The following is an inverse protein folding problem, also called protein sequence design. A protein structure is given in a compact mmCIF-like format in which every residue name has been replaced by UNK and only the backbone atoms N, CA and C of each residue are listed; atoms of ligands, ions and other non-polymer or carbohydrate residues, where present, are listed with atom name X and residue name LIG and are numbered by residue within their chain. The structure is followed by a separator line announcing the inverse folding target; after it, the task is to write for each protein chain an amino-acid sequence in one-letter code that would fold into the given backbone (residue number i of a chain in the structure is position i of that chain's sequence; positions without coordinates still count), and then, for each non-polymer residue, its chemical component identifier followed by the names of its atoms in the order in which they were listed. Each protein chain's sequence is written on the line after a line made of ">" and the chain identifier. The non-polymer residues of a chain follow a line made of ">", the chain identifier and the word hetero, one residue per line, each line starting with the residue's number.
data_IF_910795717914
#
_entry.id   IF_910795717914
#
_cell.length_a   1.000
_cell.length_b   1.000
_cell.length_c   1.000
_cell.angle_alpha   90.00
_cell.angle_beta   90.00
_cell.angle_gamma   90.00
#
_symmetry.space_group_name_H-M   'P 1'
#
loop_
_entity.id
_entity.type
_entity.pdbx_description
1 polymer ?
#
# COMPACT_ATOMS: atom_id res chain seq x y z
N UNK A 1 20.33 -24.35 -21.26
CA UNK A 1 20.33 -24.24 -19.87
C UNK A 1 19.25 -22.22 -19.70
N UNK A 2 18.06 -22.91 -19.14
CA UNK A 2 16.92 -21.83 -18.92
C UNK A 2 17.10 -21.32 -17.65
N UNK A 3 17.00 -20.23 -17.34
CA UNK A 3 17.44 -19.32 -15.93
C UNK A 3 15.64 -18.85 -16.11
N UNK A 4 15.34 -19.81 -15.09
CA UNK A 4 14.08 -18.80 -14.32
C UNK A 4 13.99 -17.65 -13.61
N UNK A 5 13.26 -16.78 -14.47
CA UNK A 5 12.78 -15.16 -13.60
C UNK A 5 11.78 -15.45 -12.70
N UNK A 6 11.62 -15.27 -11.35
CA UNK A 6 11.20 -14.70 -10.38
C UNK A 6 10.33 -14.34 -10.64
N UNK A 7 9.43 -14.03 -10.16
CA UNK A 7 8.22 -12.84 -10.57
C UNK A 7 8.51 -11.81 -9.35
N UNK A 8 9.29 -11.00 -9.61
CA UNK A 8 9.17 -9.77 -8.71
C UNK A 8 8.25 -8.45 -8.71
N UNK A 9 6.99 -8.77 -7.84
CA UNK A 9 6.36 -7.43 -8.21
C UNK A 9 7.46 -5.86 -7.84
N UNK A 10 7.33 -5.51 -9.66
CA UNK A 10 8.32 -4.77 -9.82
C UNK A 10 7.90 -3.61 -10.31
N UNK A 11 8.23 -1.84 -9.87
CA UNK A 11 8.42 -0.85 -10.76
C UNK A 11 9.44 0.12 -10.62
N UNK A 12 10.51 -0.57 -9.89
CA UNK A 12 11.67 0.67 -9.80
C UNK A 12 12.76 -0.21 -10.61
N UNK A 13 12.70 0.38 -11.71
CA UNK A 13 13.54 -0.04 -12.61
C UNK A 13 13.40 0.19 -14.42
N UNK A 14 13.54 1.49 -14.89
CA UNK A 14 14.10 1.79 -16.11
C UNK A 14 15.03 2.54 -16.48
N UNK A 15 16.27 1.72 -16.86
CA UNK A 15 18.03 2.51 -16.58
C UNK A 15 18.00 3.05 -18.46
N UNK A 16 18.81 4.07 -18.04
CA UNK A 16 19.81 4.82 -19.35
C UNK A 16 19.53 4.99 -20.48
N UNK A 17 19.53 6.85 -20.47
CA UNK A 17 20.47 6.81 -21.96
C UNK A 17 21.26 8.66 -21.55
N UNK A 18 22.36 8.76 -22.16
CA UNK A 18 23.52 9.63 -21.78
C UNK A 18 23.29 10.97 -22.42
N UNK A 19 23.59 11.82 -21.30
CA UNK A 19 23.24 13.37 -21.96
C UNK A 19 24.09 13.98 -20.68
N UNK A 20 25.41 14.98 -20.88
CA UNK A 20 26.21 15.64 -19.82
C UNK A 20 25.41 16.90 -19.56
N UNK A 21 25.14 17.13 -18.41
CA UNK A 21 24.34 18.57 -18.22
C UNK A 21 24.10 18.58 -16.91
N UNK A 22 25.25 19.75 -15.82
CA UNK A 22 24.80 19.74 -14.53
C UNK A 22 23.21 20.02 -14.71
N UNK A 23 22.67 18.95 -13.87
CA UNK A 23 20.96 19.05 -13.52
C UNK A 23 21.22 19.68 -11.75
N UNK A 24 20.92 21.10 -11.55
CA UNK A 24 20.08 21.21 -10.04
C UNK A 24 18.89 20.76 -9.65
N UNK A 25 19.45 20.34 -8.61
CA UNK A 25 17.87 19.57 -7.79
C UNK A 25 16.93 20.53 -7.70
N UNK A 26 15.28 20.07 -7.61
CA UNK A 26 14.27 20.93 -7.46
C UNK A 26 14.55 21.34 -5.52
N UNK A 27 14.44 22.39 -5.54
CA UNK A 27 13.96 22.60 -3.84
C UNK A 27 12.75 22.98 -3.46
N UNK A 28 11.70 23.00 -4.73
CA UNK A 28 10.29 23.22 -4.91
C UNK A 28 9.12 22.00 -4.51
N UNK A 29 8.79 22.37 -3.72
CA UNK A 29 7.65 21.48 -3.56
C UNK A 29 6.75 21.11 -5.32
N UNK A 30 6.34 19.70 -5.12
CA UNK A 30 5.47 19.72 -5.79
C UNK A 30 4.14 19.84 -5.37
N UNK A 31 3.44 20.67 -5.97
CA UNK A 31 1.90 21.39 -5.66
C UNK A 31 0.91 20.20 -6.31
N UNK A 32 0.13 19.93 -5.48
CA UNK A 32 -1.37 19.24 -5.39
C UNK A 32 -2.31 20.41 -5.73
N UNK A 33 -3.35 19.83 -6.16
CA UNK A 33 -4.66 20.53 -6.59
C UNK A 33 -5.38 19.58 -5.16
N UNK A 34 -5.30 19.51 -4.25
CA UNK A 34 -5.78 19.11 -2.77
C UNK A 34 -7.13 19.92 -2.80
N UNK A 35 -7.96 19.09 -3.64
CA UNK A 35 -9.29 18.93 -3.20
C UNK A 35 -9.79 18.69 -2.21
N UNK A 36 -9.54 19.39 -0.54
CA UNK A 36 -10.51 19.38 0.48
C UNK A 36 -12.14 19.32 0.50
N UNK A 37 -12.85 18.12 -0.27
CA UNK A 37 -14.10 17.99 0.25
C UNK A 37 -13.94 18.19 1.72
N UNK A 38 -14.71 19.29 2.20
CA UNK A 38 -14.95 19.57 2.92
C UNK A 38 -15.36 18.75 4.36
N UNK A 39 -14.64 18.03 5.12
CA UNK A 39 -14.78 18.03 6.31
C UNK A 39 -13.37 18.31 6.88
N UNK A 40 -13.45 19.63 7.07
CA UNK A 40 -13.17 20.34 8.57
C UNK A 40 -12.53 18.81 9.38
N UNK A 41 -11.51 19.12 10.33
CA UNK A 41 -11.12 18.41 11.14
C UNK A 41 -12.33 18.15 12.58
N UNK A 42 -12.77 16.93 12.36
CA UNK A 42 -14.03 16.88 13.17
C UNK A 42 -13.42 17.33 14.42
N UNK A 43 -13.94 18.87 14.69
CA UNK A 43 -13.62 19.51 16.53
C UNK A 43 -14.44 18.45 17.06
N UNK A 44 -13.25 17.76 17.94
CA UNK A 44 -13.91 17.22 19.09
C UNK A 44 -15.14 18.38 19.58
N UNK A 45 -16.81 17.64 19.81
CA UNK A 45 -17.33 18.16 20.15
C UNK A 45 -17.27 18.79 21.90
N UNK A 46 -17.28 19.85 22.36
CA UNK A 46 -17.50 19.87 23.43
C UNK A 46 -18.95 20.33 23.39
N UNK A 47 -19.70 19.92 24.44
CA UNK A 47 -21.38 19.79 24.52
C UNK A 47 -22.00 21.38 25.01
N UNK A 48 -22.41 21.49 23.56
CA UNK A 48 -23.25 22.88 24.53
C UNK A 48 -24.59 22.73 23.54
N UNK A 49 -26.01 22.04 24.24
CA UNK A 49 -27.12 22.23 24.34
C UNK A 49 -28.01 23.33 23.18
N UNK A 50 -28.39 22.78 22.37
CA UNK A 50 -29.59 23.99 21.17
C UNK A 50 -30.13 24.88 21.67
N UNK A 51 -29.75 26.12 21.57
CA UNK A 51 -31.19 27.61 21.63
C UNK A 51 -30.95 27.60 19.80
N UNK A 52 -32.60 27.66 19.69
CA UNK A 52 -33.09 27.97 18.24
C UNK A 52 -32.83 29.59 18.26
N UNK A 53 -32.66 30.23 17.65
CA UNK A 53 -33.11 32.12 17.95
C UNK A 53 -33.39 32.27 16.29
N UNK A 54 -33.94 33.35 16.39
CA UNK A 54 -35.41 33.60 14.53
C UNK A 54 -34.16 35.03 13.54
N UNK A 55 -34.74 34.24 12.65
CA UNK A 55 -34.32 35.34 11.45
C UNK A 55 -34.25 36.16 11.35
N UNK A 56 -32.99 36.92 11.67
CA UNK A 56 -33.43 38.72 11.55
C UNK A 56 -32.85 39.51 10.40
N UNK A 57 -33.67 40.51 9.97
CA UNK A 57 -33.59 41.02 8.54
C UNK A 57 -32.10 41.93 8.83
N UNK A 58 -31.33 41.96 7.65
CA UNK A 58 -29.93 42.50 7.36
C UNK A 58 -29.60 43.49 7.02
N UNK A 59 -29.49 44.61 8.46
CA UNK A 59 -28.96 46.17 8.10
C UNK A 59 -28.07 46.47 7.23
N UNK A 60 -27.95 47.30 6.74
CA UNK A 60 -27.14 47.32 5.45
C UNK A 60 -26.10 48.57 5.84
N UNK A 61 -25.58 48.79 7.27
CA UNK A 61 -24.50 49.02 7.85
C UNK A 61 -23.81 48.44 8.36
N UNK A 62 -23.75 46.83 8.22
CA UNK A 62 -22.73 45.91 9.16
C UNK A 62 -21.17 46.04 8.49
N UNK A 63 -20.28 46.32 9.61
CA UNK A 63 -18.89 46.74 9.07
C UNK A 63 -18.26 45.21 8.27
N UNK A 64 -17.20 45.29 7.39
CA UNK A 64 -16.96 43.96 7.04
C UNK A 64 -16.58 43.14 8.16
N UNK A 65 -16.71 41.59 7.63
CA UNK A 65 -16.65 40.51 8.79
C UNK A 65 -14.94 40.73 9.28
N UNK A 66 -14.81 40.16 10.27
CA UNK A 66 -13.13 40.26 11.15
C UNK A 66 -12.80 39.11 9.99
N UNK A 67 -11.44 39.39 9.30
CA UNK A 67 -11.10 38.70 8.92
C UNK A 67 -9.88 37.37 9.79
N UNK A 68 -10.93 36.38 9.37
CA UNK A 68 -10.28 35.38 10.59
C UNK A 68 -8.63 35.41 10.00
N UNK A 69 -7.99 35.73 11.05
CA UNK A 69 -6.78 35.23 11.09
C UNK A 69 -6.34 34.24 10.32
N UNK A 70 -4.73 34.55 9.80
CA UNK A 70 -4.46 32.99 9.19
C UNK A 70 -3.86 32.06 9.88
N UNK A 71 -5.23 30.72 10.56
CA UNK A 71 -4.46 29.97 11.52
C UNK A 71 -2.55 29.51 11.30
N UNK A 72 -2.14 30.08 12.05
CA UNK A 72 -0.57 29.70 12.14
C UNK A 72 -0.40 28.59 12.54
N UNK A 73 -0.07 27.47 11.53
CA UNK A 73 0.17 25.86 11.98
C UNK A 73 1.61 25.94 12.92
N UNK A 74 1.83 25.88 13.99
CA UNK A 74 3.03 25.19 14.39
C UNK A 74 3.33 24.11 13.97
N UNK A 75 4.58 24.18 13.34
CA UNK A 75 5.16 22.94 12.46
C UNK A 75 5.93 22.29 13.53
N UNK A 76 5.46 20.57 13.38
CA UNK A 76 6.20 19.43 13.83
C UNK A 76 7.26 18.78 13.47
N UNK A 77 8.45 19.05 14.23
CA UNK A 77 9.61 18.17 13.68
C UNK A 77 9.04 16.95 13.44
N UNK A 78 8.77 16.58 12.01
CA UNK A 78 8.57 15.07 11.47
C UNK A 78 10.06 14.69 11.07
N UNK A 79 10.31 13.42 11.58
CA UNK A 79 11.16 12.43 10.67
C UNK A 79 10.68 11.86 9.74
N UNK A 80 11.05 11.03 8.47
CA UNK A 80 10.96 9.95 7.66
C UNK A 80 10.40 8.61 8.25
N UNK A 81 10.83 8.63 9.94
CA UNK A 81 10.62 7.39 11.18
C UNK A 81 9.62 7.88 11.13
N UNK A 82 9.16 8.88 11.84
CA UNK A 82 7.55 9.56 12.51
C UNK A 82 6.64 9.02 11.16
N UNK A 83 6.59 9.94 10.23
CA UNK A 83 6.06 9.56 8.76
C UNK A 83 5.27 8.45 8.68
N UNK A 84 6.35 7.01 8.73
CA UNK A 84 6.66 5.81 8.25
C UNK A 84 5.31 5.39 9.52
N UNK A 85 5.67 5.37 10.69
CA UNK A 85 5.30 4.73 11.78
C UNK A 85 3.62 5.36 11.73
N UNK A 86 3.58 6.40 12.11
CA UNK A 86 1.99 7.04 11.71
C UNK A 86 1.43 6.72 10.88
N UNK A 87 2.16 6.09 9.54
CA UNK A 87 1.08 6.13 8.17
C UNK A 87 1.32 4.30 7.89
N UNK A 88 1.86 3.53 8.98
CA UNK A 88 1.62 2.46 8.45
C UNK A 88 -0.18 1.75 8.47
N UNK A 89 -0.19 0.79 7.20
CA UNK A 89 -1.44 0.52 7.16
C UNK A 89 -2.23 -0.48 8.42
N UNK A 90 -1.09 -0.47 9.58
CA UNK A 90 -1.88 -0.67 10.36
C UNK A 90 -1.92 -0.38 11.58
N UNK A 91 -1.28 0.83 11.39
CA UNK A 91 -1.32 1.83 12.19
C UNK A 91 -2.59 2.55 12.28
N UNK A 92 -2.98 3.06 10.53
CA UNK A 92 -4.24 3.80 10.11
C UNK A 92 -5.51 2.89 10.77
N UNK A 93 -5.38 1.80 10.25
CA UNK A 93 -6.55 1.41 10.18
C UNK A 93 -6.99 0.59 12.04
N UNK A 94 -5.99 1.47 13.53
CA UNK A 94 -6.50 0.94 14.51
C UNK A 94 -7.31 2.13 14.88
N UNK A 95 -7.05 2.73 14.12
CA UNK A 95 -8.10 4.73 14.55
C UNK A 95 -9.06 4.64 13.35
N UNK A 96 -9.06 4.76 12.07
CA UNK A 96 -9.73 4.70 10.92
C UNK A 96 -10.91 2.98 10.67
N UNK A 97 -11.63 3.14 10.03
CA UNK A 97 -11.85 1.78 9.75
C UNK A 97 -11.68 1.46 8.19
N UNK A 98 -11.59 2.56 7.42
CA UNK A 98 -10.42 2.04 6.10
C UNK A 98 -9.82 3.17 5.51
N UNK A 99 -8.77 2.87 4.32
CA UNK A 99 -8.62 4.39 3.90
C UNK A 99 -8.63 3.72 2.53
N UNK A 100 -8.15 4.46 1.57
CA UNK A 100 -7.88 4.71 0.17
C UNK A 100 -7.19 5.47 -0.31
N UNK A 101 -6.01 4.85 -1.47
CA UNK A 101 -5.34 5.75 -2.09
C UNK A 101 -5.41 5.75 -3.55
N UNK A 102 -4.82 7.02 -4.32
CA UNK A 102 -5.01 6.97 -6.06
C UNK A 102 -3.58 7.76 -5.90
N UNK A 103 -2.83 6.52 -6.93
CA UNK A 103 -1.45 7.16 -7.25
C UNK A 103 -1.59 7.28 -8.82
N UNK A 104 -0.80 8.39 -9.31
CA UNK A 104 -0.58 8.77 -11.06
C UNK A 104 1.17 8.23 -10.90
N UNK A 105 1.53 7.64 -11.83
CA UNK A 105 2.85 7.44 -11.70
C UNK A 105 3.30 8.29 -13.11
N UNK A 106 3.69 8.93 -13.59
CA UNK A 106 4.39 9.95 -15.06
C UNK A 106 5.78 9.61 -15.05
N UNK A 107 6.41 9.18 -16.20
CA UNK A 107 7.68 9.64 -16.40
C UNK A 107 8.31 11.06 -16.61
N UNK A 108 9.77 11.01 -16.81
CA UNK A 108 10.49 12.19 -16.52
C UNK A 108 10.01 13.55 -17.61
N UNK A 109 9.59 12.89 -18.40
CA UNK A 109 8.47 14.24 -19.44
C UNK A 109 7.13 14.31 -18.50
N UNK A 110 6.09 13.92 -17.92
CA UNK A 110 5.48 13.78 -17.47
C UNK A 110 4.54 12.97 -18.10
N UNK A 111 4.95 11.59 -19.06
CA UNK A 111 3.85 10.83 -19.26
C UNK A 111 3.07 10.28 -18.97
N UNK A 112 1.77 9.80 -18.47
CA UNK A 112 1.09 8.63 -17.72
C UNK A 112 2.00 7.58 -18.47
N UNK A 113 2.65 6.90 -17.30
CA UNK A 113 3.03 5.20 -16.99
C UNK A 113 1.98 4.74 -16.39
N UNK A 114 1.41 5.10 -15.70
CA UNK A 114 0.21 3.83 -14.60
C UNK A 114 -0.82 4.52 -13.86
N UNK A 115 -1.59 4.49 -13.14
CA UNK A 115 -2.40 4.61 -12.27
C UNK A 115 -2.87 3.33 -11.10
N UNK A 116 -2.78 3.82 -9.92
CA UNK A 116 -3.01 3.03 -8.87
C UNK A 116 -4.12 3.53 -8.00
N UNK A 117 -5.40 2.15 -7.71
CA UNK A 117 -6.29 2.67 -6.93
C UNK A 117 -6.14 2.08 -5.94
N UNK A 118 -5.92 2.26 -4.29
CA UNK A 118 -5.74 1.05 -3.67
C UNK A 118 -6.71 1.13 -2.27
N UNK A 119 -7.48 0.56 -1.73
CA UNK A 119 -8.06 0.65 -0.49
C UNK A 119 -7.91 -0.99 0.58
N UNK A 120 -7.88 -0.38 1.83
CA UNK A 120 -7.64 -0.62 2.86
C UNK A 120 -9.27 -0.85 4.08
N UNK A 121 -9.21 -1.87 4.27
CA UNK A 121 -10.75 -2.00 4.72
C UNK A 121 -10.22 -2.55 6.34
N UNK A 122 -10.52 -2.11 7.54
CA UNK A 122 -10.44 -2.97 8.75
C UNK A 122 -11.86 -3.43 9.23
N UNK A 123 -12.31 -4.86 9.01
CA UNK A 123 -14.05 -5.24 9.19
C UNK A 123 -13.68 -6.13 10.13
N UNK A 124 -14.42 -5.78 11.78
CA UNK A 124 -13.97 -6.58 12.97
C UNK A 124 -12.59 -7.55 13.29
N UNK A 125 -11.37 -6.41 12.99
CA UNK A 125 -10.37 -7.06 12.94
C UNK A 125 -9.45 -7.64 11.59
N UNK A 126 -10.71 -7.85 11.10
CA UNK A 126 -10.04 -8.73 9.80
C UNK A 126 -9.81 -7.63 8.01
N UNK A 127 -8.33 -7.29 8.20
CA UNK A 127 -7.85 -6.48 6.99
C UNK A 127 -8.18 -6.83 6.04
N UNK A 128 -9.20 -6.11 4.52
CA UNK A 128 -8.94 -6.29 3.48
C UNK A 128 -8.19 -5.28 2.54
N UNK A 129 -7.55 -5.74 1.93
CA UNK A 129 -7.02 -5.49 0.86
C UNK A 129 -7.57 -5.24 -0.78
N UNK A 130 -7.44 -4.37 -1.57
CA UNK A 130 -8.03 -4.34 -2.59
C UNK A 130 -6.84 -3.38 -3.51
N UNK A 131 -6.32 -3.45 -4.45
CA UNK A 131 -5.15 -2.29 -5.29
C UNK A 131 -5.95 -2.98 -7.08
N UNK A 132 -6.05 -2.19 -7.43
CA UNK A 132 -6.60 -2.01 -9.07
C UNK A 132 -5.33 -1.01 -9.82
N UNK A 133 -4.31 -1.76 -10.43
CA UNK A 133 -2.99 -1.21 -11.42
C UNK A 133 -3.78 -0.87 -12.87
N UNK A 134 -3.67 0.22 -13.53
CA UNK A 134 -4.06 0.42 -14.91
C UNK A 134 -2.75 1.16 -15.56
N UNK A 135 -2.37 0.37 -16.03
CA UNK A 135 -1.06 0.76 -17.17
C UNK A 135 -1.95 1.42 -18.26
N UNK A 136 -0.66 2.40 -18.99
CA UNK A 136 -0.85 3.08 -20.27
C UNK A 136 -1.61 2.67 -21.26
N UNK A 137 -0.93 1.24 -21.55
CA UNK A 137 -0.93 0.71 -22.16
C UNK A 137 -2.42 0.04 -22.52
N UNK A 138 -3.48 0.42 -21.13
CA UNK A 138 -4.65 -0.25 -20.72
C UNK A 138 -4.72 -1.86 -20.52
N UNK A 139 -3.57 -2.59 -19.98
CA UNK A 139 -3.34 -3.61 -19.26
C UNK A 139 -3.90 -2.98 -17.75
N UNK A 140 -4.69 -3.99 -17.34
CA UNK A 140 -5.35 -3.74 -15.56
C UNK A 140 -4.48 -4.96 -15.09
N UNK A 141 -3.92 -4.48 -13.98
CA UNK A 141 -3.50 -6.01 -12.60
C UNK A 141 -4.73 -5.52 -11.27
N UNK A 142 -5.02 -6.40 -10.82
CA UNK A 142 -5.60 -6.93 -9.55
C UNK A 142 -5.18 -7.48 -8.60
N UNK A 143 -4.95 -7.64 -7.25
CA UNK A 143 -4.83 -7.69 -6.01
C UNK A 143 -5.80 -7.45 -5.06
N UNK A 144 -5.84 -8.60 -4.07
CA UNK A 144 -7.15 -8.58 -3.48
C UNK A 144 -6.03 -9.41 -2.26
N UNK A 145 -6.46 -8.90 -1.13
CA UNK A 145 -6.00 -9.41 0.47
C UNK A 145 -7.75 -9.62 1.38
N UNK A 146 -7.58 -10.73 1.25
CA UNK A 146 -8.92 -11.12 2.10
C UNK A 146 -8.86 -12.13 3.04
N UNK A 147 -9.86 -12.09 4.12
CA UNK A 147 -9.96 -13.31 5.06
C UNK A 147 -11.28 -13.15 5.46
N UNK A 148 -12.22 -13.78 6.24
CA UNK A 148 -13.36 -14.09 6.58
C UNK A 148 -13.30 -15.23 7.72
N UNK A 149 -14.35 -15.79 8.52
CA UNK A 149 -14.33 -16.19 9.52
C UNK A 149 -14.23 -17.82 9.09
N UNK A 150 -14.52 -18.24 7.80
CA UNK A 150 -14.87 -19.70 7.39
C UNK A 150 -13.60 -20.41 6.34
N UNK A 151 -12.81 -18.91 5.92
CA UNK A 151 -11.61 -18.78 5.30
C UNK A 151 -10.10 -18.01 5.66
N UNK A 152 -9.43 -18.90 5.51
CA UNK A 152 -7.54 -18.52 5.90
C UNK A 152 -7.59 -16.72 5.15
N UNK A 153 -6.46 -16.35 5.47
CA UNK A 153 -6.31 -15.07 4.76
C UNK A 153 -4.95 -15.62 3.71
N UNK A 154 -5.12 -15.05 2.81
CA UNK A 154 -4.82 -15.00 1.84
C UNK A 154 -4.44 -13.73 0.70
N UNK A 155 -3.53 -14.08 -0.40
CA UNK A 155 -4.30 -12.55 -0.94
C UNK A 155 -3.85 -13.18 -3.10
N UNK A 156 -4.95 -12.72 -3.25
CA UNK A 156 -4.97 -13.01 -4.56
C UNK A 156 -4.53 -12.27 -5.89
N UNK A 157 -4.02 -12.61 -7.18
CA UNK A 157 -3.76 -11.37 -7.85
C UNK A 157 -3.96 -12.35 -9.27
N UNK A 158 -4.68 -10.99 -10.34
CA UNK A 158 -4.51 -11.21 -11.80
C UNK A 158 -3.82 -10.47 -12.40
N UNK A 159 -3.14 -11.17 -12.96
CA UNK A 159 -1.41 -9.97 -13.71
C UNK A 159 -1.18 -10.55 -15.40
N UNK A 160 -1.11 -10.08 -16.02
CA UNK A 160 -0.99 -10.75 -17.68
C UNK A 160 -1.81 -12.09 -17.89
N UNK A 161 -3.17 -11.61 -17.88
CA UNK A 161 -4.75 -13.00 -17.81
C UNK A 161 -4.35 -13.82 -16.74
N UNK A 162 -2.96 -13.89 -16.26
CA UNK A 162 -3.21 -15.18 -15.48
C UNK A 162 -3.80 -14.89 -13.99
N UNK A 163 -4.05 -16.04 -12.77
CA UNK A 163 -4.40 -16.27 -11.67
C UNK A 163 -3.57 -16.93 -11.00
N UNK A 164 -3.40 -16.01 -9.72
CA UNK A 164 -1.89 -16.24 -8.54
C UNK A 164 -3.01 -16.19 -7.17
N UNK A 165 -2.55 -16.97 -6.30
CA UNK A 165 -2.68 -16.75 -4.91
C UNK A 165 -1.88 -16.88 -4.15
N UNK A 166 -1.40 -16.18 -3.07
CA UNK A 166 -0.51 -16.53 -2.30
C UNK A 166 -1.10 -16.64 -0.56
N UNK A 167 -0.58 -17.95 -0.26
CA UNK A 167 -0.85 -18.79 1.15
C UNK A 167 0.09 -18.39 1.87
N UNK A 168 -0.03 -17.91 3.08
CA UNK A 168 1.39 -17.61 4.28
C UNK A 168 0.40 -17.92 5.56
N UNK A 169 1.21 -18.51 6.46
CA UNK A 169 1.03 -18.28 8.30
C UNK A 169 0.05 -17.35 8.70
N UNK A 170 -1.52 -17.73 9.49
CA UNK A 170 -1.84 -16.93 9.76
C UNK A 170 -1.63 -15.50 10.39
N UNK A 171 -0.64 -15.67 11.06
CA UNK A 171 -0.02 -14.98 12.07
C UNK A 171 1.00 -13.71 11.11
N UNK A 172 1.28 -14.31 9.94
CA UNK A 172 1.72 -13.17 9.11
C UNK A 172 0.98 -12.63 7.78
N UNK A 173 -0.14 -13.22 8.04
CA UNK A 173 -0.97 -11.91 7.16
C UNK A 173 -1.20 -10.68 7.02
N UNK A 174 -1.76 -10.41 8.04
CA UNK A 174 -1.89 -8.74 8.52
C UNK A 174 -0.50 -7.92 8.43
N UNK A 175 0.07 -8.28 8.41
CA UNK A 175 1.89 -7.90 8.32
C UNK A 175 2.00 -7.74 6.55
N UNK A 176 1.56 -8.77 6.15
CA UNK A 176 1.87 -8.90 4.80
C UNK A 176 1.28 -7.83 3.85
N UNK A 177 -0.62 -8.34 4.06
CA UNK A 177 -1.15 -6.69 3.74
C UNK A 177 -1.05 -5.71 3.74
N UNK A 178 -0.63 -5.40 5.12
CA UNK A 178 -0.32 -4.01 5.08
C UNK A 178 1.33 -3.54 4.48
N UNK A 179 2.22 -4.62 4.49
CA UNK A 179 3.28 -4.47 3.60
C UNK A 179 3.25 -3.49 1.77
N UNK A 180 1.72 -3.75 1.21
CA UNK A 180 1.86 -3.50 -0.16
C UNK A 180 1.31 -1.34 0.10
N UNK A 181 1.15 -1.24 1.36
CA UNK A 181 1.36 0.34 1.92
C UNK A 181 2.27 0.82 2.45
N UNK A 182 2.84 2.13 1.81
CA UNK A 182 4.17 3.26 2.20
C UNK A 182 4.91 2.57 2.95
N UNK A 183 5.66 1.73 2.35
CA UNK A 183 7.28 0.88 2.55
C UNK A 183 8.38 1.86 2.34
N UNK A 184 9.01 1.27 3.48
CA UNK A 184 10.46 1.95 3.40
C UNK A 184 11.06 1.99 2.19
N UNK A 185 11.72 2.50 1.17
CA UNK A 185 12.93 2.20 0.05
C UNK A 185 13.70 1.53 0.90
N UNK A 186 14.05 0.70 0.91
CA UNK A 186 15.46 -0.51 0.89
C UNK A 186 16.87 -0.34 0.00
N UNK A 187 16.94 0.03 0.57
CA UNK A 187 19.23 0.39 -0.05
C UNK A 187 19.43 2.12 0.48
N UNK A 188 18.14 2.85 0.83
CA UNK A 188 18.21 4.04 0.83
C UNK A 188 18.62 5.05 2.52
N UNK A 189 19.54 5.40 2.90
CA UNK A 189 19.53 6.65 3.53
C UNK A 189 18.78 7.94 3.24
N UNK A 190 17.55 8.48 4.25
CA UNK A 190 16.42 9.16 4.22
C UNK A 190 16.92 10.28 5.15
N UNK A 191 16.50 11.59 4.86
CA UNK A 191 16.85 12.94 5.74
C UNK A 191 15.68 13.76 5.34
N UNK A 192 15.45 14.38 6.33
CA UNK A 192 14.62 15.84 6.34
C UNK A 192 15.15 16.74 6.15
N UNK A 193 14.95 16.83 4.77
CA UNK A 193 15.64 18.45 4.10
C UNK A 193 15.02 19.84 4.32
N UNK A 194 13.68 19.80 4.44
CA UNK A 194 13.20 20.76 4.60
C UNK A 194 11.73 20.51 5.31
N UNK A 195 10.91 21.37 5.73
CA UNK A 195 9.73 21.48 6.17
C UNK A 195 8.89 22.90 6.43
N UNK A 196 7.70 22.93 5.41
CA UNK A 196 6.96 24.18 5.03
C UNK A 196 5.42 23.93 5.81
N UNK A 197 5.00 25.00 5.62
CA UNK A 197 3.33 24.73 6.17
C UNK A 197 2.63 25.39 4.83
N UNK A 198 1.54 24.43 4.56
CA UNK A 198 1.05 24.51 2.98
C UNK A 198 -0.72 24.38 3.33
N UNK A 199 -1.52 24.94 3.19
CA UNK A 199 -3.20 24.62 2.65
C UNK A 199 -3.73 24.15 4.54
N UNK A 200 -2.96 24.53 4.91
CA UNK A 200 -3.27 23.40 6.61
C UNK A 200 -2.63 22.49 6.96
N UNK A 201 -2.00 22.22 6.10
CA UNK A 201 -1.08 20.77 6.30
C UNK A 201 0.70 21.05 6.35
N UNK A 202 1.38 20.35 6.88
CA UNK A 202 2.49 20.39 6.98
C UNK A 202 3.10 19.38 5.80
N UNK A 203 4.31 20.32 4.82
CA UNK A 203 4.95 19.59 4.10
C UNK A 203 6.32 19.12 4.47
N UNK A 204 6.30 17.76 4.29
CA UNK A 204 7.40 17.48 5.03
C UNK A 204 8.32 16.74 3.64
N UNK A 205 9.45 17.64 3.36
CA UNK A 205 10.62 17.24 1.98
C UNK A 205 11.86 15.92 3.04
N UNK A 206 11.78 15.11 1.74
CA UNK A 206 12.55 13.90 2.46
C UNK A 206 13.37 13.67 1.33
N UNK A 207 14.71 13.63 1.51
CA UNK A 207 15.51 13.54 1.00
C UNK A 207 16.21 12.18 0.98
N UNK A 208 16.41 11.01 -0.17
CA UNK A 208 16.22 9.60 0.27
C UNK A 208 17.69 9.43 -0.82
N UNK A 209 18.81 9.45 0.15
CA UNK A 209 19.98 8.78 -0.98
C UNK A 209 20.51 7.32 -1.11
N UNK A 210 20.42 6.70 -2.10
CA UNK A 210 20.79 5.67 -2.42
C UNK A 210 22.06 4.89 -1.47
N UNK A 211 22.35 3.49 -1.09
CA UNK A 211 23.73 3.17 -0.36
C UNK A 211 24.66 2.51 -1.54
N UNK A 212 24.24 2.91 -2.69
CA UNK A 212 24.66 2.60 -3.84
C UNK A 212 24.52 3.42 -5.07
N UNK A 213 25.92 4.47 -5.14
CA UNK A 213 26.17 5.81 -5.68
C UNK A 213 25.09 5.62 -7.26
N UNK A 214 25.50 4.24 -7.97
CA UNK A 214 24.93 4.04 -9.24
C UNK A 214 22.95 3.80 -9.20
N UNK A 215 22.57 3.84 -8.20
CA UNK A 215 21.00 3.90 -8.15
C UNK A 215 20.26 5.30 -8.37
N UNK A 216 18.79 5.15 -8.52
CA UNK A 216 18.23 6.67 -8.49
C UNK A 216 18.39 7.12 -6.88
N UNK A 217 18.43 9.06 -7.12
CA UNK A 217 18.00 8.84 -5.91
C UNK A 217 16.37 9.58 -5.84
N UNK A 218 15.82 9.64 -4.56
CA UNK A 218 14.44 10.23 -4.42
C UNK A 218 14.67 11.65 -3.62
N UNK A 219 13.23 12.34 -4.48
CA UNK A 219 12.56 13.49 -3.37
C UNK A 219 11.64 13.33 -3.28
N UNK A 220 11.12 13.10 -1.97
CA UNK A 220 9.80 12.80 -1.32
C UNK A 220 9.13 14.01 -0.29
N UNK A 221 7.73 14.62 -0.66
CA UNK A 221 7.38 15.66 -0.16
C UNK A 221 6.02 15.03 0.12
N UNK A 222 5.84 15.03 1.44
CA UNK A 222 4.92 14.30 2.22
C UNK A 222 4.03 15.38 2.73
N UNK A 223 2.73 15.33 2.50
CA UNK A 223 1.95 16.71 2.82
C UNK A 223 0.73 15.92 4.35
N UNK A 224 1.21 16.41 5.30
CA UNK A 224 0.63 15.79 6.42
C UNK A 224 -0.14 16.64 7.39
N UNK A 225 -1.16 15.99 8.15
CA UNK A 225 -2.01 16.62 9.22
C UNK A 225 -0.93 16.54 10.08
N UNK A 226 -0.24 17.99 10.54
CA UNK A 226 0.23 18.73 11.98
C UNK A 226 0.34 17.81 13.16
N UNK A 227 -1.18 17.47 13.62
CA UNK A 227 -0.90 16.87 14.79
C UNK A 227 -1.18 15.16 15.13
N UNK A 228 -1.38 14.88 13.88
CA UNK A 228 -1.29 13.35 13.60
C UNK A 228 -0.38 12.65 12.84
N UNK A 229 0.19 13.26 12.11
CA UNK A 229 1.45 12.83 11.03
C UNK A 229 0.74 12.25 9.89
N UNK A 230 -0.50 12.12 9.38
CA UNK A 230 -1.58 11.03 8.86
C UNK A 230 -1.45 12.29 7.08
N UNK A 231 -0.66 11.54 6.53
CA UNK A 231 -0.25 11.67 4.95
C UNK A 231 -1.96 12.02 4.07
N UNK A 232 -2.28 12.94 3.42
CA UNK A 232 -3.04 13.33 2.82
C UNK A 232 -2.51 13.38 1.30
N UNK A 233 -1.62 13.90 1.23
CA UNK A 233 -1.03 13.51 -0.54
C UNK A 233 0.14 13.72 -0.26
N UNK A 234 1.02 12.91 -1.20
CA UNK A 234 2.44 12.29 -1.61
C UNK A 234 3.10 12.88 -2.79
N UNK A 235 4.32 13.25 -2.89
CA UNK A 235 4.64 13.28 -4.39
C UNK A 235 6.04 12.86 -3.92
N UNK A 236 6.33 11.82 -5.03
CA UNK A 236 8.10 11.28 -5.33
C UNK A 236 8.29 11.25 -6.58
N UNK A 237 9.61 12.11 -6.33
CA UNK A 237 10.22 12.55 -8.03
C UNK A 237 11.56 11.52 -7.88
N UNK A 238 11.75 10.86 -8.32
CA UNK A 238 12.85 9.58 -9.05
C UNK A 238 13.74 10.66 -9.84
N UNK A 239 14.74 10.42 -9.61
CA UNK A 239 16.14 11.13 -10.63
C UNK A 239 17.27 9.94 -11.03
N UNK A 240 17.74 9.64 -11.75
CA UNK A 240 18.92 9.07 -12.51
C UNK A 240 20.29 9.85 -11.58
N UNK A 241 20.93 8.82 -11.14
CA UNK A 241 22.45 9.43 -11.04
C UNK A 241 22.71 10.29 -11.26
N UNK A 242 22.72 11.22 -12.77
CA UNK A 242 23.17 12.30 -13.59
C UNK A 242 22.62 12.93 -12.94
N UNK A 243 21.13 13.64 -12.12
CA UNK A 243 20.39 14.38 -11.45
C UNK A 243 19.07 14.73 -12.55
N UNK A 244 19.12 14.06 -13.31
CA UNK A 244 17.48 13.71 -14.71
C UNK A 244 16.60 12.95 -14.07
N UNK A 245 15.80 14.16 -13.90
CA UNK A 245 14.30 13.38 -13.47
C UNK A 245 13.64 12.31 -14.33
N UNK A 246 13.41 11.30 -13.59
CA UNK A 246 13.28 10.28 -14.68
C UNK A 246 11.93 9.57 -14.38
N UNK A 247 10.93 9.62 -13.50
CA UNK A 247 9.55 9.62 -13.19
C UNK A 247 9.07 10.38 -11.77
N UNK A 248 7.87 11.03 -11.98
CA UNK A 248 7.27 11.08 -10.84
C UNK A 248 5.80 10.72 -10.33
N UNK A 249 6.06 10.42 -8.99
CA UNK A 249 5.06 9.74 -8.53
C UNK A 249 3.77 10.45 -7.80
N UNK A 250 2.57 10.96 -7.69
CA UNK A 250 1.61 11.82 -7.17
C UNK A 250 0.37 10.28 -6.25
N UNK A 251 0.26 10.34 -5.10
CA UNK A 251 -0.65 9.90 -4.58
C UNK A 251 -1.66 10.73 -3.58
N UNK A 252 -2.81 10.86 -3.91
CA UNK A 252 -3.87 11.48 -2.87
C UNK A 252 -4.33 10.15 -1.63
N UNK A 253 -4.70 10.56 -0.19
CA UNK A 253 -5.18 9.91 0.50
C UNK A 253 -6.55 9.96 1.19
N UNK A 254 -7.40 9.07 1.26
CA UNK A 254 -9.02 9.43 2.40
C UNK A 254 -8.96 8.46 2.93
N UNK A 255 -9.42 8.95 4.29
CA UNK A 255 -9.68 8.09 5.06
C UNK A 255 -11.45 7.88 5.45
N UNK A 256 -11.58 6.84 5.77
CA UNK A 256 -13.08 6.46 6.17
C UNK A 256 -14.34 6.61 5.12
N UNK A 257 -13.83 6.29 3.84
CA UNK A 257 -15.53 6.22 2.78
C UNK A 257 -15.62 4.95 2.35
N UNK A 258 -16.88 5.09 1.54
CA UNK A 258 -17.87 4.36 1.80
C UNK A 258 -17.49 3.56 0.82
N UNK A 259 -16.70 3.57 -0.53
CA UNK A 259 -16.45 3.28 -1.74
C UNK A 259 -16.01 2.08 -1.12
N UNK A 260 -16.14 0.72 -2.02
CA UNK A 260 -15.74 -0.20 -2.66
C UNK A 260 -14.82 -0.33 -4.03
N UNK A 261 -13.87 -0.55 -3.78
CA UNK A 261 -12.81 -0.35 -5.08
C UNK A 261 -12.46 -1.69 -5.49
N UNK A 262 -12.47 -2.00 -6.69
CA UNK A 262 -12.10 -3.73 -7.55
C UNK A 262 -13.07 -4.51 -7.56
N UNK A 263 -12.51 -5.47 -8.16
CA UNK A 263 -13.75 -7.02 -8.22
C UNK A 263 -13.56 -8.01 -6.61
N UNK A 264 -14.35 -8.63 -6.97
CA UNK A 264 -13.82 -9.94 -5.92
C UNK A 264 -13.03 -11.15 -6.68
N UNK A 265 -12.07 -10.99 -6.49
CA UNK A 265 -10.94 -11.73 -7.39
C UNK A 265 -10.73 -13.37 -6.30
N UNK A 266 -10.61 -13.06 -5.21
CA UNK A 266 -11.24 -14.45 -4.10
C UNK A 266 -12.18 -15.25 -5.33
N UNK A 267 -13.60 -14.87 -5.22
CA UNK A 267 -14.58 -15.40 -5.80
C UNK A 267 -14.04 -15.76 -7.28
N UNK A 268 -12.87 -15.62 -8.08
CA UNK A 268 -12.72 -15.93 -9.11
C UNK A 268 -11.70 -17.04 -9.13
N UNK A 269 -10.96 -17.38 -8.06
CA UNK A 269 -9.95 -18.32 -7.70
C UNK A 269 -10.45 -19.30 -7.19
N UNK A 270 -11.90 -19.70 -6.30
CA UNK A 270 -12.11 -20.27 -5.04
C UNK A 270 -13.75 -20.82 -5.31
N UNK A 271 -14.22 -21.86 -5.24
CA UNK A 271 -15.14 -22.29 -5.40
C UNK A 271 -16.38 -23.02 -6.77
N UNK A 272 -14.77 -22.74 -7.50
CA UNK A 272 -15.25 -22.31 -8.99
C UNK A 272 -16.25 -23.52 -9.65
N UNK A 273 -15.61 -25.09 -8.82
CA UNK A 273 -16.42 -26.35 -9.27
C UNK A 273 -15.81 -27.30 -9.90
N UNK A 274 -14.65 -26.81 -10.55
CA UNK A 274 -13.67 -27.85 -10.89
C UNK A 274 -12.59 -27.27 -10.02
N UNK A 275 -12.43 -27.20 -8.89
CA UNK A 275 -11.54 -26.63 -7.46
C UNK A 275 -10.54 -28.22 -7.23
N UNK A 276 -9.52 -27.53 -6.56
CA UNK A 276 -8.22 -28.38 -6.10
C UNK A 276 -8.81 -28.74 -4.42
N UNK A 277 -8.95 -29.51 -3.70
CA UNK A 277 -8.98 -29.36 -1.87
C UNK A 277 -7.46 -29.26 -1.53
N UNK A 278 -7.11 -27.86 -1.33
CA UNK A 278 -5.67 -27.86 -1.09
C UNK A 278 -5.62 -27.83 0.51
N UNK A 279 -5.56 -28.80 1.01
CA UNK A 279 -4.98 -28.47 2.75
C UNK A 279 -3.36 -28.15 3.25
N UNK A 280 -3.12 -27.10 3.95
CA UNK A 280 -1.72 -26.74 3.92
C UNK A 280 -1.62 -27.11 5.67
N UNK A 281 -1.01 -27.52 6.07
CA UNK A 281 -0.45 -27.45 7.57
C UNK A 281 0.83 -27.17 7.76
N UNK A 282 1.17 -26.37 8.78
CA UNK A 282 2.51 -25.56 8.70
C UNK A 282 2.73 -25.96 10.07
N UNK A 283 3.71 -25.93 10.42
CA UNK A 283 4.51 -26.57 11.42
C UNK A 283 4.06 -28.00 12.43
N UNK A 284 4.08 -28.60 11.28
CA UNK A 284 2.90 -30.19 11.49
C UNK A 284 3.85 -30.98 12.74
N UNK A 285 5.40 -30.90 13.88
CA UNK A 285 5.79 -31.22 14.21
C UNK A 285 5.22 -30.37 16.13
N UNK A 286 4.85 -29.65 15.68
CA UNK A 286 4.08 -28.61 16.81
C UNK A 286 2.70 -29.30 17.35
N UNK A 287 2.97 -28.88 18.51
CA UNK A 287 1.63 -29.65 19.74
C UNK A 287 0.70 -28.91 19.28
N UNK A 288 0.75 -27.68 18.27
CA UNK A 288 -0.78 -27.36 17.57
C UNK A 288 -0.48 -26.69 16.24
N UNK A 289 -0.38 -27.57 15.54
CA UNK A 289 -0.08 -27.44 14.15
C UNK A 289 -1.33 -26.29 13.63
N UNK A 290 -0.97 -25.48 12.46
CA UNK A 290 -2.09 -24.71 11.78
C UNK A 290 -2.30 -25.17 10.55
N UNK A 291 -3.44 -25.41 10.59
CA UNK A 291 -4.18 -26.44 9.46
C UNK A 291 -5.30 -25.56 8.84
N UNK A 292 -4.37 -25.05 7.28
CA UNK A 292 -5.57 -23.98 6.63
C UNK A 292 -5.98 -24.98 5.23
N UNK A 293 -7.40 -24.93 5.22
CA UNK A 293 -7.88 -25.44 4.22
C UNK A 293 -9.35 -24.30 2.92
N UNK A 294 -8.42 -24.83 1.48
CA UNK A 294 -8.95 -24.04 0.45
C UNK A 294 -9.76 -24.40 -0.97
N UNK A 295 -10.47 -24.25 -1.31
CA UNK A 295 -11.08 -25.03 -2.55
C UNK A 295 -10.91 -24.02 -3.90
N UNK A 296 -9.83 -23.86 -4.27
CA UNK A 296 -9.00 -23.76 -4.91
C UNK A 296 -9.43 -24.07 -6.77
N UNK A 297 -9.58 -22.92 -7.44
CA UNK A 297 -9.84 -23.14 -8.87
C UNK A 297 -8.51 -24.08 -9.62
N UNK A 298 -8.41 -24.87 -10.06
CA UNK A 298 -7.38 -25.76 -10.85
C UNK A 298 -6.36 -25.34 -12.03
N UNK A 299 -6.68 -23.84 -12.39
CA UNK A 299 -5.54 -22.76 -12.94
C UNK A 299 -4.76 -21.67 -12.41
N UNK A 300 -5.22 -21.92 -11.31
CA UNK A 300 -4.42 -21.01 -10.04
C UNK A 300 -2.75 -21.26 -10.04
N UNK A 301 -1.97 -20.34 -10.21
CA UNK A 301 -0.75 -20.44 -9.53
C UNK A 301 -0.96 -20.01 -7.65
N UNK A 302 -0.56 -21.31 -7.36
CA UNK A 302 -0.51 -20.84 -5.65
C UNK A 302 0.79 -20.77 -5.60
N UNK A 303 1.54 -20.18 -4.45
CA UNK A 303 2.66 -20.05 -4.24
C UNK A 303 2.32 -19.71 -2.10
N UNK A 304 2.98 -20.31 -1.81
CA UNK A 304 3.22 -20.25 0.07
C UNK A 304 4.57 -19.13 0.44
N UNK A 305 4.38 -18.44 1.48
CA UNK A 305 5.04 -17.31 1.60
C UNK A 305 5.21 -16.94 3.07
N UNK A 306 6.28 -17.78 3.38
CA UNK A 306 6.52 -18.03 5.25
C UNK A 306 7.76 -17.72 6.07
N UNK A 307 8.28 -17.37 5.23
CA UNK A 307 10.07 -17.35 5.46
C UNK A 307 10.67 -18.05 6.60
N UNK A 308 11.61 -19.21 5.87
CA UNK A 308 12.63 -19.77 6.75
C UNK A 308 11.78 -20.89 6.24
N UNK A 309 10.42 -21.23 5.95
CA UNK A 309 9.77 -22.57 6.02
C UNK A 309 10.21 -23.62 4.57
N UNK A 310 10.61 -24.89 4.90
CA UNK A 310 10.55 -25.82 3.24
C UNK A 310 9.13 -26.33 3.32
N UNK A 311 8.96 -26.56 2.09
CA UNK A 311 7.79 -27.51 1.91
C UNK A 311 8.01 -28.85 1.37
N UNK A 312 6.94 -29.51 1.74
CA UNK A 312 6.89 -30.76 1.51
C UNK A 312 5.74 -31.08 1.28
N UNK A 313 5.89 -32.61 0.48
CA UNK A 313 4.56 -33.54 0.26
C UNK A 313 3.67 -34.68 0.81
N UNK A 314 4.71 -34.77 2.30
CA UNK A 314 4.12 -35.76 3.42
C UNK A 314 4.22 -35.40 4.61
N UNK A 315 3.44 -35.88 5.71
CA UNK A 315 3.89 -35.07 7.32
C UNK A 315 5.22 -35.58 7.87
N UNK A 316 5.70 -36.51 7.28
CA UNK A 316 7.22 -37.08 7.72
C UNK A 316 7.88 -36.55 7.27
N UNK A 317 7.97 -35.24 6.52
CA UNK A 317 8.65 -34.56 5.79
C UNK A 317 10.23 -35.01 5.32
N UNK A 318 9.94 -35.71 4.61
CA UNK A 318 10.63 -36.55 3.74
C UNK A 318 10.71 -35.91 2.44
N UNK A 319 10.00 -35.68 1.97
CA UNK A 319 9.53 -35.62 0.51
C UNK A 319 9.98 -34.28 0.02
N UNK A 320 10.39 -33.04 0.18
CA UNK A 320 10.38 -31.98 -0.29
C UNK A 320 10.02 -31.24 -1.43
N UNK A 321 9.32 -29.90 -1.51
CA UNK A 321 9.01 -29.49 -2.56
C UNK A 321 10.02 -28.57 -3.37
N UNK A 322 10.16 -28.65 -4.52
CA UNK A 322 11.49 -27.57 -4.82
C UNK A 322 10.41 -26.46 -5.22
N UNK A 323 11.03 -25.21 -4.26
CA UNK A 323 10.69 -24.19 -4.34
C UNK A 323 9.27 -23.65 -3.07
N UNK A 324 8.70 -23.00 -4.03
CA UNK A 324 7.52 -22.56 -3.17
C UNK A 324 6.44 -22.31 -3.63
N UNK A 325 5.86 -23.37 -5.28
CA UNK A 325 4.42 -23.40 -6.09
C UNK A 325 3.78 -24.61 -5.11
N UNK A 326 3.23 -24.71 -5.28
CA UNK A 326 1.93 -25.62 -5.22
C UNK A 326 1.10 -26.01 -6.39
N UNK A 327 1.35 -27.25 -6.76
CA UNK A 327 0.18 -27.99 -8.05
C UNK A 327 -0.81 -28.28 -7.38
N UNK A 328 -1.44 -27.33 -7.95
CA UNK A 328 -3.14 -27.12 -7.69
C UNK A 328 -4.01 -28.02 -9.16
N UNK A 329 -3.63 -28.51 -10.17
CA UNK A 329 -4.01 -28.83 -11.51
C UNK A 329 -4.48 -30.75 -10.47
N UNK A 330 -4.99 -30.93 -9.94
CA UNK A 330 -5.52 -31.63 -9.45
C UNK A 330 -6.47 -32.33 -8.38
N UNK A 331 -7.76 -33.02 -7.61
CA UNK A 331 -8.57 -33.12 -7.04
C UNK A 331 -8.31 -32.51 -6.10
N UNK A 332 -6.82 -33.30 -5.29
CA UNK A 332 -7.15 -32.69 -3.46
C UNK A 332 -5.48 -32.57 -3.88
N UNK A 333 -4.86 -31.83 -2.65
CA UNK A 333 -3.17 -31.11 -2.30
C UNK A 333 -2.77 -31.59 -0.80
N UNK A 334 -2.37 -32.10 -0.46
CA UNK A 334 -1.78 -31.76 1.05
C UNK A 334 -0.59 -31.60 0.70
N UNK A 335 -0.12 -30.31 1.80
CA UNK A 335 1.40 -29.39 1.23
C UNK A 335 1.42 -29.46 3.25
N UNK A 336 2.94 -29.21 3.51
CA UNK A 336 3.58 -29.40 5.04
C UNK A 336 4.42 -28.07 4.87
N UNK A 337 4.38 -27.43 5.69
CA UNK A 337 5.41 -25.87 5.74
C UNK A 337 5.90 -26.20 7.38
N UNK A 338 7.36 -26.70 6.78
CA UNK A 338 8.18 -26.82 8.43
C UNK A 338 9.28 -25.92 8.44
N UNK A 339 9.73 -25.31 9.54
CA UNK A 339 11.03 -24.71 9.30
C UNK A 339 12.29 -25.76 9.80
N UNK A 340 13.47 -25.30 8.93
CA UNK A 340 14.74 -25.93 9.01
C UNK A 340 15.11 -26.27 10.29
N UNK A 341 14.87 -27.29 11.27
CA UNK A 341 15.37 -27.77 12.52
C UNK A 341 16.97 -26.75 12.63
N UNK A 342 17.05 -25.81 13.54
CA UNK A 342 18.02 -25.61 13.54
C UNK A 342 18.90 -26.37 14.74
#
# INVERSE_FOLDING_TARGET
>A
MMKKITLTVLALALAASTGCGGGGYSNTPVTFDIVTETRAPQTVYEDTTEQTLPATEVDPDTEPAETVPPVEIELVDFTPEDIRANNSALKILSEHTSFDYHTELTDGSGELIMTSDGKYINIDGKITLNIVNTYADGQVEYTEGTRTDDQPGAIYAISGGKKYMVVLPAAAYDARVASYWFREPSGYTETTADMAAQDGLEVVHVRSVPENEGEPHLESYYYVAPKTGLIFAMAIETYAPDGTLTSTSKTTVNYDTANVIGKDISAQMLGTGNDCALTLTIDPESEAPEIQNFSVARDVNVTFVGGGYTLYNDAELESPIDGMNIDVNRESAAVFAAKAVG
#
